data_IF_333291858314
#
_entry.id   IF_333291858314
#
_cell.length_a   1.000
_cell.length_b   1.000
_cell.length_c   1.000
_cell.angle_alpha   90.00
_cell.angle_beta   90.00
_cell.angle_gamma   90.00
#
_symmetry.space_group_name_H-M   'P 1'
#
loop_
_entity.id
_entity.type
_entity.pdbx_description
1 polymer ?
#
# COMPACT_ATOMS: atom_id res chain seq x y z
N UNK A 1 -6.68 52.58 20.60
CA UNK A 1 -5.56 51.63 19.81
C UNK A 1 -6.99 50.55 19.73
N UNK A 2 -7.41 50.06 18.60
CA UNK A 2 -8.50 49.04 18.64
C UNK A 2 -7.87 47.46 18.25
N UNK A 3 -8.63 46.68 18.79
CA UNK A 3 -8.16 45.52 17.85
C UNK A 3 -8.89 44.78 16.68
N UNK A 4 -8.37 45.33 15.92
CA UNK A 4 -9.04 44.98 14.51
C UNK A 4 -8.54 44.08 13.76
N UNK A 5 -7.38 42.99 14.34
CA UNK A 5 -7.02 41.98 13.94
C UNK A 5 -7.81 40.50 14.22
N UNK A 6 -8.44 40.29 15.00
CA UNK A 6 -9.22 39.37 15.55
C UNK A 6 -10.44 38.45 14.47
N UNK A 7 -10.82 39.71 13.79
CA UNK A 7 -11.88 39.32 12.98
C UNK A 7 -11.68 38.82 11.81
N UNK A 8 -10.72 38.70 11.12
CA UNK A 8 -10.13 38.35 9.96
C UNK A 8 -9.24 36.91 9.96
N UNK A 9 -9.48 36.87 11.13
CA UNK A 9 -8.57 34.99 10.80
C UNK A 9 -9.40 34.26 11.28
N UNK A 10 -11.03 34.30 11.62
CA UNK A 10 -11.81 33.43 11.84
C UNK A 10 -12.92 33.48 11.07
N UNK A 11 -12.72 34.06 9.36
CA UNK A 11 -13.15 34.55 8.34
C UNK A 11 -12.27 33.40 7.54
N UNK A 12 -11.38 33.17 7.68
CA UNK A 12 -10.47 31.81 7.32
C UNK A 12 -10.36 30.48 7.06
N UNK A 13 -10.80 30.19 8.43
CA UNK A 13 -11.00 29.26 8.89
C UNK A 13 -12.73 28.57 8.71
N UNK A 14 -13.27 29.52 8.57
CA UNK A 14 -14.64 29.31 8.25
C UNK A 14 -14.82 28.78 6.76
N UNK A 15 -14.01 29.03 5.82
CA UNK A 15 -14.00 28.59 4.57
C UNK A 15 -13.83 27.14 4.11
N UNK A 16 -12.71 26.42 4.94
CA UNK A 16 -12.30 25.00 4.81
C UNK A 16 -13.55 23.89 5.01
N UNK A 17 -14.62 24.09 5.44
CA UNK A 17 -15.66 23.82 5.61
C UNK A 17 -16.89 23.53 4.82
N UNK A 18 -16.72 24.17 3.62
CA UNK A 18 -17.72 24.14 2.03
C UNK A 18 -17.00 23.71 1.13
N UNK A 19 -16.14 22.96 0.97
CA UNK A 19 -16.07 22.18 -0.56
C UNK A 19 -15.68 20.79 -0.48
N UNK A 20 -16.59 19.55 -0.85
CA UNK A 20 -16.01 18.62 -0.99
C UNK A 20 -15.23 18.09 -2.16
N UNK A 21 -14.36 18.63 -2.71
CA UNK A 21 -13.91 18.43 -3.99
C UNK A 21 -13.08 18.04 -3.37
N UNK A 22 -12.60 16.61 -2.90
CA UNK A 22 -10.92 16.25 -2.86
C UNK A 22 -10.17 16.05 -4.13
N UNK A 23 -9.24 17.13 -4.43
CA UNK A 23 -8.70 17.53 -5.36
C UNK A 23 -8.24 16.04 -6.27
N UNK A 24 -8.18 15.75 -7.35
CA UNK A 24 -7.76 14.61 -8.04
C UNK A 24 -6.21 14.15 -7.69
N UNK A 25 -6.48 12.81 -7.70
CA UNK A 25 -4.99 11.87 -7.00
C UNK A 25 -4.67 11.53 -8.48
N UNK A 26 -3.18 12.28 -8.50
CA UNK A 26 -2.25 11.50 -9.75
C UNK A 26 -2.32 10.55 -9.61
N UNK A 27 -2.54 9.33 -10.83
CA UNK A 27 -1.55 8.46 -11.37
C UNK A 27 -0.29 8.52 -11.66
N UNK A 28 0.84 7.23 -10.41
CA UNK A 28 1.96 7.35 -10.78
C UNK A 28 2.56 5.77 -10.33
N UNK A 29 3.99 5.44 -10.11
CA UNK A 29 4.36 4.26 -9.94
C UNK A 29 4.01 4.05 -8.35
N UNK A 30 4.02 5.21 -7.75
CA UNK A 30 3.64 4.87 -6.06
C UNK A 30 4.96 4.87 -5.38
N UNK A 31 5.94 5.65 -5.82
CA UNK A 31 7.52 5.44 -5.40
C UNK A 31 7.91 5.30 -3.75
N UNK A 32 6.77 5.95 -3.31
CA UNK A 32 6.81 5.19 -1.41
C UNK A 32 6.42 4.45 -0.78
N UNK A 33 5.26 3.74 -1.82
CA UNK A 33 5.20 2.36 -1.32
C UNK A 33 5.56 1.12 -0.78
N UNK A 34 5.11 1.07 0.34
CA UNK A 34 6.09 -0.34 0.33
C UNK A 34 5.59 -1.63 -0.02
N UNK A 35 6.65 -2.11 -1.56
CA UNK A 35 6.05 -3.18 -2.43
C UNK A 35 6.70 -4.56 -2.26
N UNK A 36 7.21 -4.63 -1.37
CA UNK A 36 7.57 -5.66 -0.36
C UNK A 36 7.36 -7.15 -1.34
N UNK A 37 8.39 -7.79 -2.75
CA UNK A 37 7.76 -9.37 -2.60
C UNK A 37 8.38 -10.34 -1.69
N UNK A 38 8.89 -10.12 -1.06
CA UNK A 38 10.07 -11.26 -0.06
C UNK A 38 10.67 -12.38 -0.76
N UNK A 39 11.46 -11.63 -1.65
CA UNK A 39 11.89 -12.93 -3.09
C UNK A 39 13.14 -13.34 -2.30
N UNK A 40 13.24 -14.31 -1.94
CA UNK A 40 14.98 -15.20 -1.46
C UNK A 40 14.87 -15.06 0.61
N UNK A 41 13.64 -14.26 0.91
CA UNK A 41 13.86 -14.80 2.48
C UNK A 41 12.27 -15.11 3.05
N UNK A 42 11.76 -15.95 2.20
CA UNK A 42 10.34 -16.08 2.55
C UNK A 42 10.52 -17.34 4.23
N UNK A 43 11.49 -17.83 3.79
CA UNK A 43 11.79 -18.76 5.30
C UNK A 43 12.11 -18.36 6.60
N UNK A 44 12.91 -17.06 5.80
CA UNK A 44 13.25 -15.97 7.02
C UNK A 44 12.12 -15.36 8.03
N UNK A 45 11.07 -14.73 7.14
CA UNK A 45 10.72 -14.10 7.38
C UNK A 45 9.13 -14.95 7.94
N UNK A 46 8.80 -16.29 7.15
CA UNK A 46 8.24 -16.91 8.24
C UNK A 46 8.46 -17.63 10.05
N UNK A 47 9.78 -17.73 9.76
CA UNK A 47 10.28 -17.18 11.26
C UNK A 47 9.92 -16.20 12.23
N UNK A 48 10.06 -15.02 11.68
CA UNK A 48 10.16 -13.82 12.40
C UNK A 48 8.89 -13.30 12.64
N UNK A 49 8.12 -13.37 11.30
CA UNK A 49 6.53 -12.63 11.05
C UNK A 49 5.56 -13.29 12.43
N UNK A 50 5.86 -14.16 13.23
CA UNK A 50 4.72 -14.52 14.84
C UNK A 50 5.22 -13.86 15.72
N UNK A 51 6.38 -13.05 15.86
CA UNK A 51 7.38 -11.87 16.78
C UNK A 51 6.39 -10.76 16.13
N UNK A 52 7.36 -10.09 15.24
CA UNK A 52 6.84 -9.07 14.33
C UNK A 52 5.16 -8.86 14.14
N UNK A 53 4.56 -9.88 14.28
CA UNK A 53 2.74 -9.74 14.22
C UNK A 53 2.60 -9.46 15.91
N UNK A 54 2.84 -9.84 16.97
CA UNK A 54 2.60 -9.82 18.34
C UNK A 54 3.22 -8.54 18.90
N UNK A 55 4.43 -7.39 18.21
CA UNK A 55 4.72 -6.38 17.94
C UNK A 55 3.35 -5.28 17.77
N UNK A 56 3.01 -5.38 16.21
CA UNK A 56 2.21 -5.15 15.85
C UNK A 56 0.70 -4.63 16.84
N UNK A 57 0.32 -6.39 17.21
CA UNK A 57 -0.38 -6.15 18.19
C UNK A 57 -1.05 -5.09 19.24
N UNK A 58 0.80 -5.27 19.98
CA UNK A 58 1.33 -3.82 21.30
C UNK A 58 0.92 -2.86 20.34
N UNK A 59 0.97 -2.26 19.58
CA UNK A 59 1.14 -1.21 18.64
C UNK A 59 -0.44 -0.37 18.56
N UNK A 60 -0.92 -1.44 18.04
CA UNK A 60 -2.30 -1.38 17.34
C UNK A 60 -3.45 -1.86 18.02
N UNK A 61 -3.98 -2.16 19.42
CA UNK A 61 -4.76 -2.72 19.89
C UNK A 61 -6.32 -2.82 18.68
N UNK A 62 -6.37 -1.87 17.99
CA UNK A 62 -8.35 -1.74 16.93
C UNK A 62 -7.35 -3.56 16.09
N UNK A 63 -6.28 -2.91 15.69
CA UNK A 63 -5.64 -4.02 14.31
C UNK A 63 -5.56 -5.66 15.02
N UNK A 64 -5.37 -5.75 16.69
CA UNK A 64 -5.46 -6.59 17.45
C UNK A 64 -6.81 -7.57 17.57
N UNK A 65 -7.51 -6.38 17.75
CA UNK A 65 -9.52 -7.10 17.63
C UNK A 65 -9.43 -7.36 16.51
N UNK A 66 -9.23 -7.10 15.19
CA UNK A 66 -9.84 -6.80 13.90
C UNK A 66 -9.11 -8.68 13.91
N UNK A 67 -7.74 -8.96 14.03
CA UNK A 67 -6.74 -9.96 13.88
C UNK A 67 -7.73 -10.81 14.24
N UNK A 68 -8.21 -10.34 15.64
CA UNK A 68 -8.68 -12.14 16.11
C UNK A 68 -10.15 -12.30 15.87
N UNK A 69 -10.50 -11.43 15.33
CA UNK A 69 -12.12 -11.73 14.40
C UNK A 69 -11.55 -12.36 13.24
N UNK A 70 -11.09 -11.89 12.44
CA UNK A 70 -10.62 -12.54 11.41
C UNK A 70 -9.74 -14.10 11.50
N UNK A 71 -9.36 -14.03 12.76
CA UNK A 71 -8.89 -15.69 12.95
C UNK A 71 -10.25 -16.93 13.28
N UNK A 72 -10.64 -16.04 13.86
CA UNK A 72 -12.47 -16.97 14.24
C UNK A 72 -13.23 -17.07 13.20
N UNK A 73 -13.18 -15.97 12.10
CA UNK A 73 -13.99 -16.50 10.68
C UNK A 73 -12.95 -16.93 9.91
N UNK A 74 -11.57 -17.38 10.23
CA UNK A 74 -11.25 -17.94 9.04
C UNK A 74 -11.39 -19.32 9.61
N UNK A 75 -11.28 -19.20 11.00
CA UNK A 75 -11.00 -21.28 11.75
C UNK A 75 -12.90 -22.05 11.03
N UNK A 76 -13.77 -20.71 10.50
CA UNK A 76 -15.31 -21.59 10.30
C UNK A 76 -15.04 -21.89 8.67
N UNK A 77 -14.06 -20.63 7.62
CA UNK A 77 -13.54 -20.93 6.36
C UNK A 77 -12.87 -21.79 5.91
N UNK A 78 -12.13 -22.53 6.67
CA UNK A 78 -11.08 -23.06 6.48
C UNK A 78 -11.24 -24.92 6.47
N UNK A 79 -12.62 -24.55 7.14
CA UNK A 79 -13.38 -26.50 7.01
C UNK A 79 -13.87 -26.50 5.83
N UNK A 80 -14.06 -25.65 4.95
CA UNK A 80 -14.77 -26.41 3.22
C UNK A 80 -14.16 -25.64 2.26
N UNK A 81 -12.60 -24.65 2.91
CA UNK A 81 -12.11 -23.88 1.40
C UNK A 81 -10.93 -24.87 1.43
N UNK A 82 -10.43 -25.17 0.36
CA UNK A 82 -9.31 -25.56 -0.33
C UNK A 82 -8.23 -24.66 -0.53
N UNK A 83 -6.85 -25.17 0.49
CA UNK A 83 -5.58 -23.98 0.21
C UNK A 83 -4.38 -24.72 -0.30
N UNK A 84 -3.93 -24.33 -0.97
CA UNK A 84 -2.21 -25.39 -1.48
C UNK A 84 -1.23 -25.17 -0.17
N UNK A 85 -0.44 -26.42 -0.58
CA UNK A 85 0.49 -26.85 0.81
C UNK A 85 1.28 -25.68 0.84
N UNK A 86 1.75 -25.49 2.07
CA UNK A 86 2.80 -24.50 2.69
C UNK A 86 1.33 -22.81 2.52
N UNK A 87 0.37 -23.24 2.57
CA UNK A 87 -0.64 -22.13 3.40
C UNK A 87 -1.06 -22.59 4.44
N UNK A 88 -1.25 -21.71 5.59
CA UNK A 88 -1.96 -21.65 6.81
C UNK A 88 -2.42 -20.83 7.49
N UNK A 89 -2.68 -21.12 8.76
CA UNK A 89 -3.42 -20.33 9.32
C UNK A 89 -2.88 -18.58 9.23
N UNK A 90 -2.07 -18.28 9.96
CA UNK A 90 -2.02 -16.37 9.67
C UNK A 90 -2.19 -16.40 8.48
N UNK A 91 -1.84 -16.99 6.66
CA UNK A 91 -2.16 -16.37 5.48
C UNK A 91 -3.61 -16.43 5.42
N UNK A 92 -4.48 -17.42 5.28
CA UNK A 92 -6.26 -17.21 5.56
C UNK A 92 -6.83 -16.12 6.51
N UNK A 93 -5.95 -16.03 7.57
CA UNK A 93 -6.35 -14.97 8.71
C UNK A 93 -6.36 -13.28 8.22
N UNK A 94 -4.73 -13.25 7.53
CA UNK A 94 -4.64 -12.20 6.86
C UNK A 94 -5.61 -12.11 5.78
N UNK A 95 -5.65 -12.77 4.60
CA UNK A 95 -6.99 -12.53 3.85
C UNK A 95 -8.22 -12.19 4.19
N UNK A 96 -8.48 -12.83 5.44
CA UNK A 96 -10.04 -12.08 6.36
C UNK A 96 -9.68 -11.02 6.68
N UNK A 97 -8.81 -10.79 7.33
CA UNK A 97 -8.40 -9.55 8.29
C UNK A 97 -8.52 -8.06 7.04
N UNK A 98 -7.91 -8.69 6.01
CA UNK A 98 -8.00 -7.22 4.81
C UNK A 98 -9.41 -7.23 4.25
N UNK A 99 -10.14 -8.01 4.42
CA UNK A 99 -11.65 -8.04 3.82
C UNK A 99 -12.26 -7.60 5.00
N UNK A 100 -12.49 -7.84 6.28
CA UNK A 100 -13.08 -7.73 7.33
C UNK A 100 -14.11 -6.32 7.70
N UNK A 101 -12.70 -5.26 7.60
CA UNK A 101 -13.22 -4.16 7.53
C UNK A 101 -12.54 -2.94 6.82
N UNK A 102 -12.42 -1.37 8.03
CA UNK A 102 -12.02 -0.17 6.87
C UNK A 102 -10.29 -0.57 7.46
N UNK A 103 -9.50 -1.00 6.63
CA UNK A 103 -7.91 -0.61 7.29
C UNK A 103 -7.29 0.53 6.54
N UNK A 104 -7.89 1.36 6.28
CA UNK A 104 -6.96 3.03 5.64
C UNK A 104 -6.29 2.97 6.57
N UNK A 105 -5.68 3.00 7.71
CA UNK A 105 -4.20 3.16 8.28
C UNK A 105 -3.27 2.25 7.68
N UNK A 106 -3.66 1.10 7.46
CA UNK A 106 -2.78 -0.29 6.87
C UNK A 106 -2.67 0.27 5.26
N UNK A 107 -3.93 0.83 4.30
CA UNK A 107 -3.34 1.55 3.32
C UNK A 107 -2.73 2.87 2.63
N UNK A 108 -2.66 3.58 4.01
CA UNK A 108 -1.66 4.85 4.05
C UNK A 108 -0.77 4.26 4.67
N UNK A 109 -0.20 3.75 6.08
CA UNK A 109 0.87 3.43 6.02
C UNK A 109 1.68 2.60 4.78
N UNK A 110 1.20 2.18 4.11
CA UNK A 110 1.81 1.48 2.87
C UNK A 110 2.26 2.30 1.92
N UNK A 111 1.19 3.40 1.35
CA UNK A 111 1.47 4.12 0.18
C UNK A 111 2.57 5.19 0.98
N UNK A 112 2.90 5.29 1.86
CA UNK A 112 3.35 6.55 2.17
C UNK A 112 5.02 5.48 3.47
N UNK A 113 5.00 4.53 3.44
CA UNK A 113 6.33 3.85 4.14
C UNK A 113 7.88 4.73 3.58
N UNK A 114 7.82 5.41 2.50
CA UNK A 114 9.41 5.88 2.23
C UNK A 114 9.74 7.24 3.48
N UNK A 115 8.33 7.56 3.69
CA UNK A 115 8.41 8.53 3.97
C UNK A 115 8.26 8.64 5.53
N UNK A 116 8.25 7.74 6.14
CA UNK A 116 8.41 7.79 7.93
C UNK A 116 8.22 5.99 7.69
N UNK A 117 9.47 5.18 7.73
CA UNK A 117 9.62 3.89 7.90
C UNK A 117 9.59 3.61 9.16
N UNK A 118 9.69 4.30 10.31
CA UNK A 118 9.74 3.97 11.60
C UNK A 118 8.46 3.71 11.84
N UNK A 119 7.37 4.25 11.18
CA UNK A 119 5.98 4.32 11.71
C UNK A 119 5.01 2.96 11.11
N UNK A 120 5.86 1.97 10.58
CA UNK A 120 5.08 1.18 10.05
C UNK A 120 4.97 -0.06 10.38
N UNK A 121 3.38 -0.27 11.37
CA UNK A 121 2.98 -1.12 12.24
C UNK A 121 2.08 -2.57 11.34
N UNK A 122 2.56 -2.78 10.32
CA UNK A 122 2.24 -3.93 9.41
C UNK A 122 3.24 -4.71 8.80
N UNK A 123 4.19 -4.64 9.44
CA UNK A 123 5.07 -5.77 9.07
C UNK A 123 4.95 -7.03 8.43
N UNK A 124 4.38 -8.01 9.55
CA UNK A 124 4.06 -9.45 9.13
C UNK A 124 2.78 -9.55 8.90
N UNK A 125 1.54 -8.53 9.02
CA UNK A 125 0.66 -8.37 8.03
C UNK A 125 0.76 -8.46 6.56
N UNK A 126 1.72 -7.31 6.44
CA UNK A 126 2.04 -6.96 4.98
C UNK A 126 2.87 -8.69 4.53
N UNK A 127 3.34 -9.24 5.42
CA UNK A 127 4.24 -10.21 4.97
C UNK A 127 3.15 -11.30 4.53
N UNK A 128 2.31 -11.81 5.65
CA UNK A 128 1.65 -12.83 5.47
C UNK A 128 0.00 -12.85 4.35
N UNK A 129 -0.15 -11.42 4.05
CA UNK A 129 -0.96 -11.02 2.75
C UNK A 129 -0.39 -11.13 1.68
N UNK A 130 0.48 -10.60 1.43
CA UNK A 130 1.93 -10.93 0.61
C UNK A 130 1.98 -12.55 0.19
N UNK A 131 2.26 -13.01 0.95
CA UNK A 131 2.88 -15.25 1.20
C UNK A 131 1.32 -15.31 0.80
N UNK A 132 0.13 -15.13 0.95
CA UNK A 132 -0.61 -15.40 0.89
C UNK A 132 -1.85 -15.94 -0.38
N UNK A 133 -1.48 -14.63 -1.15
CA UNK A 133 -1.73 -14.46 -2.59
C UNK A 133 -0.52 -14.91 -3.05
N UNK A 134 0.67 -14.86 -3.08
CA UNK A 134 1.78 -15.76 -3.56
C UNK A 134 1.55 -17.41 -3.62
N UNK A 135 0.89 -17.82 -2.69
CA UNK A 135 0.90 -19.05 -2.81
C UNK A 135 -0.78 -19.87 -3.45
N UNK A 136 -1.98 -18.55 -3.13
CA UNK A 136 -3.05 -18.93 -3.81
C UNK A 136 -3.16 -19.27 -5.45
N UNK A 137 -2.15 -17.96 -6.31
CA UNK A 137 -1.40 -17.72 -7.23
C UNK A 137 -0.61 -18.99 -7.69
N UNK A 138 0.22 -19.53 -7.59
CA UNK A 138 0.42 -20.96 -8.12
C UNK A 138 -0.80 -21.63 -7.91
N UNK A 139 -1.94 -22.10 -7.58
CA UNK A 139 -3.00 -22.18 -8.07
C UNK A 139 -3.49 -22.17 -9.79
N UNK A 140 -3.25 -21.22 -9.85
CA UNK A 140 -4.18 -20.74 -11.20
C UNK A 140 -3.36 -19.34 -11.51
N UNK A 141 -2.40 -19.28 -12.52
CA UNK A 141 -1.66 -18.30 -13.42
C UNK A 141 -2.91 -17.59 -14.32
N UNK A 142 -4.03 -17.46 -14.41
CA UNK A 142 -4.65 -17.20 -15.49
C UNK A 142 -4.80 -15.30 -15.12
N UNK A 143 -5.05 -14.52 -16.44
CA UNK A 143 -4.82 -13.15 -15.91
C UNK A 143 -6.16 -13.18 -16.19
N UNK A 144 -6.58 -11.61 -15.37
CA UNK A 144 -8.31 -11.51 -14.81
C UNK A 144 -8.55 -10.29 -15.70
N UNK A 145 -10.21 -10.17 -16.03
CA UNK A 145 -10.46 -8.87 -16.29
C UNK A 145 -11.03 -8.51 -15.20
N UNK A 146 -11.04 -7.28 -14.45
CA UNK A 146 -11.72 -6.99 -13.21
C UNK A 146 -11.84 -5.68 -13.05
N UNK A 147 -12.76 -4.99 -12.24
CA UNK A 147 -13.08 -3.33 -11.98
C UNK A 147 -13.11 -3.46 -10.56
N UNK A 148 -12.35 -2.49 -10.52
CA UNK A 148 -12.42 -1.41 -9.32
C UNK A 148 -12.84 0.23 -9.27
N UNK A 149 -14.00 0.44 -8.72
CA UNK A 149 -14.18 1.58 -8.18
C UNK A 149 -13.39 2.44 -6.75
N UNK A 150 -13.32 3.95 -7.40
CA UNK A 150 -13.13 4.50 -6.81
C UNK A 150 -14.20 5.97 -5.74
N UNK A 151 -14.51 6.28 -4.58
CA UNK A 151 -14.93 7.79 -4.23
C UNK A 151 -14.27 8.71 -5.35
N UNK A 152 -12.94 8.75 -4.47
CA UNK A 152 -11.51 9.55 -5.34
C UNK A 152 -11.77 10.12 -7.01
N UNK A 153 -11.34 11.13 -7.70
CA UNK A 153 -11.24 11.68 -8.81
C UNK A 153 -9.30 11.13 -8.93
N UNK A 154 -9.36 10.11 -10.57
CA UNK A 154 -7.63 9.72 -10.64
C UNK A 154 -7.33 10.70 -11.74
N UNK A 155 -6.37 11.34 -12.03
CA UNK A 155 -5.97 11.92 -12.84
C UNK A 155 -4.51 10.83 -13.80
N UNK A 156 -4.48 11.19 -15.51
CA UNK A 156 -3.24 9.81 -15.78
C UNK A 156 -2.24 10.92 -16.46
N UNK A 157 -1.69 11.30 -16.53
CA UNK A 157 -0.88 12.62 -17.17
C UNK A 157 -0.21 12.26 -18.52
N UNK A 158 -0.69 11.35 -19.27
CA UNK A 158 -0.61 10.60 -20.55
C UNK A 158 0.72 9.44 -20.60
N UNK A 159 1.44 10.03 -19.82
CA UNK A 159 2.66 9.01 -19.67
C UNK A 159 2.72 8.34 -18.54
N UNK A 160 4.02 7.09 -18.63
CA UNK A 160 4.16 6.36 -17.61
C UNK A 160 3.54 5.03 -17.37
N UNK A 161 4.46 4.34 -16.37
CA UNK A 161 3.34 3.49 -16.22
C UNK A 161 2.71 3.64 -14.69
N UNK A 162 2.09 2.83 -14.51
CA UNK A 162 0.81 3.04 -13.37
C UNK A 162 0.87 1.94 -12.27
N UNK A 163 0.89 1.95 -10.77
CA UNK A 163 0.63 1.33 -10.16
C UNK A 163 -0.16 1.51 -8.63
N UNK A 164 -0.98 0.86 -8.35
CA UNK A 164 -1.84 1.71 -6.88
C UNK A 164 -0.82 2.18 -5.61
N UNK A 165 0.10 1.73 -5.53
CA UNK A 165 0.82 1.68 -4.27
C UNK A 165 0.16 1.37 -2.65
N UNK A 166 -0.97 0.01 -3.11
CA UNK A 166 -1.33 -0.47 -1.74
C UNK A 166 -1.97 -1.79 -2.75
N UNK A 167 -2.16 -2.92 -1.60
CA UNK A 167 -3.16 -3.59 -2.06
C UNK A 167 -4.74 -3.91 -2.90
N UNK A 168 -4.86 -3.87 -4.19
CA UNK A 168 -6.41 -3.27 -4.57
C UNK A 168 -7.38 -4.33 -4.45
N UNK A 169 -8.33 -3.74 -3.63
CA UNK A 169 -9.56 -5.04 -4.17
C UNK A 169 -10.14 -4.43 -5.21
N UNK A 170 -10.87 -5.42 -6.03
CA UNK A 170 -11.62 -5.29 -7.51
C UNK A 170 -12.38 -6.79 -7.60
N UNK A 171 -13.42 -6.25 -8.40
CA UNK A 171 -14.46 -7.71 -8.69
C UNK A 171 -14.54 -7.82 -9.79
N UNK A 172 -14.75 -9.15 -10.05
CA UNK A 172 -15.37 -9.45 -11.94
C UNK A 172 -16.53 -8.79 -12.34
N UNK A 173 -17.71 -8.12 -11.31
CA UNK A 173 -18.53 -7.29 -11.72
C UNK A 173 -18.23 -6.07 -11.89
N UNK A 174 -18.43 -5.39 -12.97
CA UNK A 174 -18.59 -4.24 -12.99
C UNK A 174 -19.58 -3.16 -12.03
N UNK A 175 -20.90 -3.82 -11.65
CA UNK A 175 -21.51 -3.34 -10.95
C UNK A 175 -20.94 -3.33 -9.64
N UNK A 176 -20.60 -4.19 -8.78
CA UNK A 176 -20.17 -3.94 -7.67
C UNK A 176 -19.16 -3.34 -7.56
N UNK A 177 -17.85 -2.69 -8.59
CA UNK A 177 -17.36 -1.58 -8.14
C UNK A 177 -17.79 -0.32 -8.32
N UNK A 178 -19.01 -0.22 -9.33
CA UNK A 178 -19.64 1.17 -9.65
C UNK A 178 -20.12 1.43 -8.13
N UNK A 179 -21.44 0.15 -7.53
CA UNK A 179 -21.95 0.32 -6.52
C UNK A 179 -21.46 0.61 -5.03
N UNK A 180 -20.38 -0.53 -5.03
CA UNK A 180 -20.25 -0.35 -3.63
C UNK A 180 -18.49 0.01 -3.24
N UNK A 181 -17.56 -0.24 -4.33
CA UNK A 181 -16.64 0.67 -4.09
C UNK A 181 -16.64 2.34 -4.57
N UNK A 182 -17.89 2.57 -5.03
CA UNK A 182 -18.07 3.98 -5.22
C UNK A 182 -17.42 5.10 -6.72
N UNK A 183 -17.12 4.12 -7.70
CA UNK A 183 -16.65 4.07 -8.81
C UNK A 183 -18.01 4.83 -9.53
N UNK A 184 -18.99 4.86 -8.83
CA UNK A 184 -20.18 5.47 -9.96
C UNK A 184 -19.84 7.45 -9.28
N UNK A 185 -19.61 7.67 -8.67
CA UNK A 185 -19.31 8.73 -8.10
C UNK A 185 -18.13 9.44 -8.25
N UNK A 186 -16.46 8.59 -8.56
CA UNK A 186 -15.40 8.81 -8.77
C UNK A 186 -14.89 8.39 -10.25
N UNK A 187 -13.77 7.58 -9.70
CA UNK A 187 -13.21 7.06 -10.98
C UNK A 187 -13.78 4.88 -11.12
N UNK A 188 -13.81 4.81 -12.45
CA UNK A 188 -14.03 3.69 -12.92
C UNK A 188 -12.38 2.92 -13.00
N UNK A 189 -12.13 2.37 -12.86
CA UNK A 189 -10.89 1.07 -13.34
C UNK A 189 -11.37 0.24 -13.91
N UNK A 190 -11.06 -0.22 -15.03
CA UNK A 190 -11.09 -1.42 -15.85
C UNK A 190 -9.54 -2.30 -16.07
N UNK A 191 -9.42 -3.04 -15.09
CA UNK A 191 -8.37 -3.32 -15.38
C UNK A 191 -7.94 -5.24 -15.47
N UNK A 192 -6.67 -5.50 -16.41
CA UNK A 192 -6.42 -6.61 -16.69
C UNK A 192 -4.81 -7.08 -15.85
N UNK A 193 -5.45 -7.63 -14.81
CA UNK A 193 -4.33 -8.25 -13.64
C UNK A 193 -4.28 -9.32 -14.24
N UNK A 194 -2.62 -10.05 -14.09
CA UNK A 194 -2.07 -10.96 -13.93
C UNK A 194 -1.59 -11.76 -12.73
N UNK A 195 -1.47 -10.89 -11.66
CA UNK A 195 -0.65 -11.08 -10.66
C UNK A 195 -2.49 -11.11 -8.99
N UNK A 196 -3.42 -10.56 -9.73
CA UNK A 196 -4.93 -10.71 -9.04
C UNK A 196 -4.99 -12.15 -8.69
N UNK A 197 -5.70 -12.42 -7.20
CA UNK A 197 -6.23 -13.71 -7.02
C UNK A 197 -7.70 -13.62 -6.33
N UNK A 198 -8.51 -14.17 -6.88
CA UNK A 198 -9.47 -14.35 -6.64
C UNK A 198 -9.61 -14.90 -5.07
N UNK A 199 -9.74 -14.26 -4.33
CA UNK A 199 -10.29 -14.33 -3.11
C UNK A 199 -11.33 -14.47 -2.52
N UNK A 200 -12.49 -14.73 -3.18
CA UNK A 200 -14.00 -14.93 -2.85
C UNK A 200 -14.11 -15.88 -1.53
N UNK A 201 -13.79 -17.14 -1.62
CA UNK A 201 -13.79 -17.79 -0.61
C UNK A 201 -13.35 -18.15 0.88
N UNK A 202 -12.10 -16.76 0.63
CA UNK A 202 -11.24 -16.61 1.60
C UNK A 202 -11.47 -15.08 2.36
N UNK A 203 -12.87 -14.07 1.46
CA UNK A 203 -13.07 -13.16 1.89
C UNK A 203 -13.95 -13.34 3.08
N UNK A 204 -14.33 -11.87 3.91
CA UNK A 204 -14.97 -11.76 5.15
C UNK A 204 -16.71 -12.02 4.21
N UNK A 205 -16.44 -11.62 3.22
CA UNK A 205 -18.50 -11.23 2.33
C UNK A 205 -17.73 -11.54 1.40
N UNK A 206 -18.44 -13.03 1.17
CA UNK A 206 -17.77 -13.84 -0.31
C UNK A 206 -19.14 -13.40 -1.25
N UNK A 207 -19.91 -12.20 -1.04
CA UNK A 207 -20.95 -11.94 -2.07
C UNK A 207 -20.07 -10.87 -3.04
N UNK A 208 -19.04 -10.44 -2.84
CA UNK A 208 -18.28 -9.82 -3.54
C UNK A 208 -17.40 -9.73 -4.64
N UNK A 209 -17.27 -11.23 -4.92
CA UNK A 209 -16.63 -11.95 -5.67
C UNK A 209 -15.19 -11.34 -5.85
N UNK A 210 -14.18 -10.88 -4.68
CA UNK A 210 -12.77 -10.16 -4.81
C UNK A 210 -12.20 -10.96 -5.25
N UNK A 211 -11.47 -9.89 -6.25
CA UNK A 211 -10.15 -10.21 -6.83
C UNK A 211 -9.30 -9.36 -6.30
N UNK A 212 -8.47 -10.02 -5.32
CA UNK A 212 -7.05 -8.88 -4.83
C UNK A 212 -5.72 -9.16 -6.04
N UNK A 213 -5.61 -7.25 -5.85
CA UNK A 213 -4.61 -7.29 -6.58
C UNK A 213 -3.19 -7.43 -5.35
N UNK A 214 -1.96 -7.78 -5.75
CA UNK A 214 -1.40 -7.33 -5.10
C UNK A 214 -0.30 -6.30 -5.36
N UNK A 215 0.04 -5.08 -4.40
CA UNK A 215 0.64 -4.07 -4.28
C UNK A 215 2.37 -3.70 -6.01
N UNK A 216 2.53 -4.78 -6.01
CA UNK A 216 3.43 -4.86 -7.11
C UNK A 216 3.20 -4.94 -8.22
N UNK A 217 1.96 -5.09 -8.88
CA UNK A 217 1.49 -5.04 -10.41
C UNK A 217 1.44 -3.60 -10.31
N UNK A 218 2.21 -3.68 -12.08
CA UNK A 218 2.51 -2.39 -12.16
C UNK A 218 2.04 -2.56 -14.03
N UNK A 219 1.23 -1.15 -14.14
CA UNK A 219 0.36 -1.48 -16.13
C UNK A 219 1.07 -0.19 -16.89
N UNK A 220 1.86 -0.76 -17.83
CA UNK A 220 2.62 -0.83 -18.29
C UNK A 220 1.59 0.49 -19.83
N UNK A 221 0.54 0.14 -20.11
CA UNK A 221 -0.74 0.77 -20.99
C UNK A 221 -1.70 1.28 -20.23
N UNK A 222 -1.88 2.11 -20.05
CA UNK A 222 -3.31 2.88 -19.32
C UNK A 222 -3.83 3.86 -20.23
N UNK A 223 -5.21 4.19 -20.60
CA UNK A 223 -6.04 4.60 -21.53
C UNK A 223 -7.00 5.23 -20.64
N UNK A 224 -7.44 6.75 -20.92
CA UNK A 224 -8.27 7.53 -20.31
C UNK A 224 -9.69 7.60 -21.41
N UNK A 225 -10.80 6.82 -20.75
CA UNK A 225 -12.58 7.45 -21.42
C UNK A 225 -13.09 8.36 -20.45
N UNK A 226 -13.31 9.14 -21.33
CA UNK A 226 -14.25 10.35 -20.49
C UNK A 226 -15.82 9.84 -20.53
N UNK A 227 -16.36 9.41 -19.18
CA UNK A 227 -17.75 9.28 -19.42
C UNK A 227 -18.83 10.29 -19.08
N UNK A 228 -20.23 10.58 -19.72
CA UNK A 228 -21.13 11.29 -20.30
C UNK A 228 -21.13 12.65 -18.24
N UNK A 229 -20.77 11.80 -17.30
CA UNK A 229 -21.17 12.31 -16.67
C UNK A 229 -19.90 13.14 -15.47
N UNK A 230 -18.74 13.33 -15.90
CA UNK A 230 -17.29 13.49 -15.64
C UNK A 230 -16.79 12.71 -14.40
N UNK A 231 -16.99 11.18 -14.48
CA UNK A 231 -16.32 10.31 -14.23
C UNK A 231 -15.34 9.67 -15.33
N UNK A 232 -14.41 9.70 -14.92
CA UNK A 232 -13.31 8.89 -16.39
C UNK A 232 -12.97 7.60 -15.86
N UNK A 233 -13.28 6.88 -16.93
CA UNK A 233 -13.05 4.86 -16.64
C UNK A 233 -11.53 4.71 -17.55
N UNK A 234 -10.69 4.49 -16.39
CA UNK A 234 -9.13 4.17 -16.53
C UNK A 234 -9.22 2.90 -16.70
N UNK A 235 -8.51 2.50 -17.90
CA UNK A 235 -8.16 0.87 -17.98
C UNK A 235 -6.78 1.06 -18.10
N UNK A 236 -6.25 -0.02 -17.42
CA UNK A 236 -5.28 -0.52 -16.82
C UNK A 236 -4.74 -2.03 -17.51
N UNK A 237 -3.43 -1.86 -18.38
CA UNK A 237 -3.51 -3.35 -19.39
C UNK A 237 -1.83 -3.73 -19.31
N UNK A 238 -1.63 -4.70 -20.28
CA UNK A 238 0.05 -5.20 -19.92
C UNK A 238 0.86 -5.04 -18.42
N UNK A 239 -0.11 -5.48 -17.89
CA UNK A 239 0.23 -6.29 -16.35
C UNK A 239 2.09 -6.43 -16.05
N UNK A 240 2.45 -6.50 -15.73
CA UNK A 240 3.84 -6.40 -15.40
C UNK A 240 4.66 -6.90 -13.47
N UNK A 241 4.98 -7.39 -13.06
CA UNK A 241 5.68 -7.39 -11.90
C UNK A 241 6.91 -6.39 -11.22
N UNK A 242 6.71 -5.69 -10.76
CA UNK A 242 8.00 -5.13 -9.99
C UNK A 242 7.88 -4.18 -8.97
N UNK A 243 9.20 -4.22 -8.15
CA UNK A 243 9.18 -3.72 -6.50
C UNK A 243 10.77 -2.83 -6.64
N UNK A 244 10.06 -2.00 -5.53
CA UNK A 244 11.17 -1.19 -4.98
C UNK A 244 12.14 -1.73 -3.72
N UNK A 245 11.39 -2.49 -2.69
CA UNK A 245 11.44 -2.65 -1.56
C UNK A 245 11.92 -4.91 -2.00
N UNK A 246 12.83 -5.22 -1.33
CA UNK A 246 13.14 -7.00 -1.40
C UNK A 246 13.33 -7.17 0.12
N UNK A 247 12.62 -8.32 0.90
CA UNK A 247 13.01 -8.43 2.00
C UNK A 247 13.84 -7.78 2.95
N UNK A 248 13.11 -5.94 3.38
CA UNK A 248 13.42 -5.50 3.93
C UNK A 248 13.34 -5.68 5.41
N UNK A 249 12.27 -6.31 6.17
CA UNK A 249 12.75 -6.59 7.12
C UNK A 249 13.17 -8.26 7.68
N UNK A 250 13.63 -8.92 6.76
CA UNK A 250 14.49 -10.02 7.09
C UNK A 250 15.73 -9.51 7.48
N UNK A 251 16.42 -11.17 8.28
CA UNK A 251 17.63 -11.25 8.75
C UNK A 251 18.80 -10.64 8.07
N UNK A 252 18.63 -11.67 6.72
CA UNK A 252 19.10 -11.44 5.55
C UNK A 252 19.58 -9.85 5.14
N UNK A 253 18.87 -9.33 5.28
CA UNK A 253 19.16 -7.87 5.00
C UNK A 253 20.50 -7.46 6.16
N UNK A 254 21.86 -7.77 5.52
CA UNK A 254 23.01 -6.59 5.99
C UNK A 254 22.33 -4.86 6.19
N UNK A 255 22.63 -4.59 7.24
CA UNK A 255 21.95 -3.22 7.09
C UNK A 255 23.16 -2.20 6.39
N UNK A 256 24.25 -2.55 5.54
CA UNK A 256 25.11 -2.11 4.63
C UNK A 256 24.54 -1.22 3.60
N UNK A 257 23.04 -1.45 3.10
CA UNK A 257 22.31 -0.83 2.07
C UNK A 257 21.80 0.43 2.68
N UNK A 258 21.60 0.92 3.99
CA UNK A 258 21.54 2.49 4.39
C UNK A 258 22.54 3.11 4.37
N UNK A 259 23.51 3.02 3.37
CA UNK A 259 24.75 4.35 3.39
C UNK A 259 24.56 4.77 1.77
N UNK A 260 24.26 6.15 1.60
CA UNK A 260 24.36 7.13 0.91
C UNK A 260 23.97 6.84 -0.26
N UNK A 261 23.06 7.52 -0.60
CA UNK A 261 22.18 8.65 -2.07
C UNK A 261 22.05 9.76 -1.60
N UNK A 262 22.60 10.38 -0.34
CA UNK A 262 22.33 11.75 -0.06
C UNK A 262 23.58 12.13 0.37
N UNK A 263 24.63 12.75 -1.11
CA UNK A 263 25.55 13.72 -0.61
C UNK A 263 25.20 14.84 0.16
N UNK A 264 24.94 14.66 0.97
CA UNK A 264 25.56 15.81 1.92
C UNK A 264 26.97 16.01 2.52
N UNK A 265 27.29 17.25 1.50
CA UNK A 265 28.71 17.80 1.32
C UNK A 265 28.69 18.33 2.78
N UNK A 266 28.91 18.17 3.77
CA UNK A 266 29.62 18.41 5.21
C UNK A 266 30.85 18.59 5.19
N UNK A 267 31.02 20.04 4.13
CA UNK A 267 32.41 21.41 4.29
C UNK A 267 32.74 21.31 5.81
N UNK A 268 33.33 20.68 6.26
CA UNK A 268 34.38 20.59 7.32
C UNK A 268 35.54 21.72 6.64
N UNK A 269 35.45 22.82 7.38
CA UNK A 269 36.31 23.65 7.42
C UNK A 269 37.20 23.39 8.51
N UNK A 270 38.52 23.22 8.45
CA UNK A 270 39.43 23.09 9.23
C UNK A 270 40.17 24.40 9.86
N UNK A 271 39.79 24.27 11.20
CA UNK A 271 39.96 25.50 12.19
C UNK A 271 41.38 25.65 11.97
N UNK A 272 41.42 26.81 11.70
CA UNK A 272 42.56 27.58 11.71
C UNK A 272 43.40 28.15 13.24
N UNK A 273 44.15 26.90 13.78
CA UNK A 273 45.10 27.37 14.92
C UNK A 273 45.50 26.59 15.03
N UNK A 274 46.94 26.50 15.37
CA UNK A 274 48.10 27.49 15.66
C UNK A 274 49.27 27.15 15.50
N UNK A 275 50.46 27.67 14.67
CA UNK A 275 51.73 27.92 15.56
C UNK A 275 52.88 28.95 15.08
N UNK A 276 53.13 29.75 16.49
CA UNK A 276 53.48 31.13 16.76
C UNK A 276 55.08 30.18 16.30
N UNK A 277 55.87 30.98 16.08
CA UNK A 277 57.33 31.22 15.84
C UNK A 277 57.98 32.58 15.81
N UNK A 278 58.53 33.06 16.36
CA UNK A 278 59.20 34.32 15.94
C UNK A 278 60.68 34.31 16.10
N UNK A 279 60.82 35.28 15.72
CA UNK A 279 62.80 35.67 15.06
C UNK A 279 63.00 35.58 13.62
N UNK A 280 63.74 36.29 12.77
CA UNK A 280 64.51 37.72 13.11
C UNK A 280 64.96 38.46 11.81
N UNK A 281 65.12 39.48 12.12
CA UNK A 281 66.08 40.65 11.54
C UNK A 281 65.89 40.04 9.92
N UNK A 282 66.28 41.35 8.99
CA UNK A 282 66.33 42.11 8.11
C UNK A 282 65.39 43.21 7.56
#
# INVERSE_FOLDING_TARGET
MTPKVHGILLTWLLTQQVTGLTEPSDLDMAPNAFDDQYEGCVEDMERKAPQLLQEEFNMNKQFKCLWKEAEEEWKKKKKTVKYPKGFHDFHGTAVVAYTAGTLNNFHTSIREFKKNPGNFHYKAFHFYLTRALQLLRNQNRSCYSVYRGSKNKFHYSGKGSVRFGHFGSSAFDPTIALNVFGGATGTLFTIKTCLGVNISDFSYDRKQTEVLIPIYEVYESVTVKARRKGNDEIFLDSPKRKSNFNCFYSSSTNQSHFSSSATLLLVMLPGLLVQLLPLAEL
#
